data_IF_864651424499
#
_entry.id   IF_864651424499
#
_cell.length_a   1.000
_cell.length_b   1.000
_cell.length_c   1.000
_cell.angle_alpha   90.00
_cell.angle_beta   90.00
_cell.angle_gamma   90.00
#
_symmetry.space_group_name_H-M   'P 1'
#
loop_
_entity.id
_entity.type
_entity.pdbx_description
1 polymer ?
#
# COMPACT_ATOMS: atom_id res chain seq x y z
N UNK A 1 -10.42 -16.84 24.69
CA UNK A 1 -11.10 -17.23 23.08
C UNK A 1 -10.23 -18.34 22.07
N UNK A 2 -9.15 -17.81 21.83
CA UNK A 2 -8.22 -18.50 21.06
C UNK A 2 -7.77 -19.82 21.25
N UNK A 3 -8.02 -20.62 22.59
CA UNK A 3 -7.80 -22.19 23.02
C UNK A 3 -9.08 -23.03 22.62
N UNK A 4 -10.01 -22.04 22.84
CA UNK A 4 -11.13 -23.15 22.74
C UNK A 4 -11.94 -23.19 21.29
N UNK A 5 -11.57 -21.85 20.27
CA UNK A 5 -11.36 -22.21 18.90
C UNK A 5 -10.83 -23.56 18.24
N UNK A 6 -9.17 -23.39 18.70
CA UNK A 6 -8.39 -24.39 17.97
C UNK A 6 -9.12 -25.86 18.56
N UNK A 7 -9.28 -26.05 19.90
CA UNK A 7 -9.91 -27.07 20.12
C UNK A 7 -11.39 -27.76 18.99
N UNK A 8 -12.04 -26.94 18.89
CA UNK A 8 -13.11 -27.26 18.17
C UNK A 8 -12.44 -27.64 16.77
N UNK A 9 -11.54 -26.94 16.24
CA UNK A 9 -10.80 -27.19 14.70
C UNK A 9 -10.05 -28.48 14.99
N UNK A 10 -9.77 -29.05 15.79
CA UNK A 10 -9.08 -30.04 16.49
C UNK A 10 -7.35 -29.50 15.76
N UNK A 11 -6.82 -29.04 16.08
CA UNK A 11 -5.45 -28.21 15.70
C UNK A 11 -4.89 -27.64 17.18
N UNK A 12 -3.46 -28.12 17.00
CA UNK A 12 -3.20 -28.07 18.70
C UNK A 12 -2.38 -27.04 19.10
N UNK A 13 -2.26 -26.22 20.01
CA UNK A 13 -2.21 -24.66 20.34
C UNK A 13 -0.82 -24.39 19.57
N UNK A 14 0.49 -25.60 19.20
CA UNK A 14 1.76 -25.61 18.77
C UNK A 14 1.69 -25.67 17.73
N UNK A 15 0.88 -26.12 17.04
CA UNK A 15 1.19 -26.30 15.65
C UNK A 15 1.36 -24.94 14.46
N UNK A 16 1.94 -25.02 13.41
CA UNK A 16 2.55 -24.05 12.90
C UNK A 16 0.89 -23.48 12.12
N UNK A 17 -0.25 -24.14 11.85
CA UNK A 17 -1.35 -23.56 11.61
C UNK A 17 -2.23 -23.33 12.51
N UNK A 18 -1.88 -23.44 13.74
CA UNK A 18 -2.40 -22.56 14.94
C UNK A 18 -1.81 -21.18 15.53
N UNK A 19 -0.38 -21.01 14.52
CA UNK A 19 0.14 -19.44 14.51
C UNK A 19 -1.06 -18.05 13.90
N UNK A 20 -0.81 -17.45 14.48
CA UNK A 20 -1.91 -16.35 14.31
C UNK A 20 -1.07 -15.71 12.98
N UNK A 21 -1.60 -15.98 11.75
CA UNK A 21 -1.11 -15.08 10.73
C UNK A 21 -1.70 -13.89 10.81
N UNK A 22 -1.87 -12.72 10.84
CA UNK A 22 -2.83 -11.28 9.92
C UNK A 22 -3.00 -11.87 9.14
N UNK A 23 -4.37 -11.98 8.59
CA UNK A 23 -4.44 -11.99 7.31
C UNK A 23 -5.08 -10.62 6.49
N UNK A 24 -5.00 -9.45 7.10
CA UNK A 24 -4.77 -8.48 6.64
C UNK A 24 -3.54 -7.86 6.12
N UNK A 25 -3.77 -6.84 5.02
CA UNK A 25 -2.54 -6.64 4.42
C UNK A 25 -2.27 -5.54 5.29
N UNK A 26 -0.62 -5.38 5.75
CA UNK A 26 -0.43 -3.73 6.41
C UNK A 26 0.65 -3.53 5.08
N UNK A 27 -0.52 -1.86 5.14
CA UNK A 27 0.38 -0.92 4.44
C UNK A 27 0.57 0.40 4.86
N UNK A 28 1.81 0.63 5.28
CA UNK A 28 2.52 1.82 6.09
C UNK A 28 2.53 3.02 5.04
N UNK A 29 2.21 4.10 5.00
CA UNK A 29 2.10 5.29 4.66
C UNK A 29 3.49 5.83 5.47
N UNK A 30 4.65 6.28 5.19
CA UNK A 30 5.51 6.80 6.27
C UNK A 30 5.74 8.20 6.08
N UNK A 31 5.96 9.14 6.90
CA UNK A 31 6.20 10.42 7.03
C UNK A 31 4.79 11.13 6.75
N UNK A 32 3.52 10.80 6.82
CA UNK A 32 2.87 11.92 6.30
C UNK A 32 2.94 13.37 7.17
N UNK A 33 2.93 14.46 6.86
CA UNK A 33 2.98 15.79 7.47
C UNK A 33 2.06 16.81 7.10
N UNK A 34 1.27 17.18 8.32
CA UNK A 34 0.43 17.61 8.27
C UNK A 34 0.53 19.05 8.24
N UNK A 35 0.16 19.78 6.43
CA UNK A 35 1.20 21.26 6.30
C UNK A 35 0.39 22.55 7.29
N UNK A 36 -1.10 21.96 8.45
CA UNK A 36 -1.48 23.12 9.12
C UNK A 36 -0.66 23.02 10.13
N UNK A 37 -0.46 21.81 11.26
CA UNK A 37 0.10 21.93 12.44
C UNK A 37 1.79 21.15 12.43
N UNK A 38 2.23 21.16 11.39
CA UNK A 38 3.44 19.94 11.25
C UNK A 38 3.70 18.79 11.64
N UNK A 39 2.64 18.20 11.93
CA UNK A 39 2.04 16.52 12.46
C UNK A 39 2.86 15.74 11.60
N UNK A 40 3.49 14.88 11.85
CA UNK A 40 4.50 13.88 11.23
C UNK A 40 3.63 12.73 11.82
N UNK A 41 3.22 11.86 11.09
CA UNK A 41 2.87 10.53 11.39
C UNK A 41 2.79 9.36 10.09
N UNK A 42 3.28 8.54 10.55
CA UNK A 42 2.69 7.23 9.56
C UNK A 42 1.63 6.72 9.49
N UNK A 43 1.11 6.33 8.76
CA UNK A 43 -1.02 5.84 8.40
C UNK A 43 -1.00 4.06 7.75
N UNK A 44 -1.34 3.36 8.25
CA UNK A 44 -1.96 2.57 8.03
C UNK A 44 -3.21 1.94 6.94
N UNK A 45 -2.82 2.84 5.81
CA UNK A 45 -3.93 2.44 5.09
C UNK A 45 -5.17 1.40 5.23
N UNK A 46 -4.67 0.00 5.59
CA UNK A 46 -5.34 -0.99 5.39
C UNK A 46 -6.24 -0.67 7.43
N UNK A 47 -5.61 -0.10 8.19
CA UNK A 47 -6.03 -0.62 9.47
C UNK A 47 -6.47 0.91 10.05
N UNK A 48 -5.96 2.25 9.65
CA UNK A 48 -6.34 3.52 10.54
C UNK A 48 -7.72 3.34 10.24
N UNK A 49 -8.07 3.99 11.93
CA UNK A 49 -9.42 4.08 12.14
C UNK A 49 -10.42 5.08 11.80
N UNK A 50 -9.39 6.30 11.71
CA UNK A 50 -9.77 7.43 10.95
C UNK A 50 -9.99 7.71 9.81
N UNK A 51 -9.65 6.75 8.96
CA UNK A 51 -9.80 6.45 7.49
C UNK A 51 -11.21 5.98 7.01
N UNK A 52 -11.72 4.89 7.99
CA UNK A 52 -13.26 4.19 8.18
C UNK A 52 -13.91 4.83 8.92
N UNK A 53 -13.93 5.92 9.82
CA UNK A 53 -14.39 6.73 10.40
C UNK A 53 -15.61 7.80 10.26
N UNK A 54 -16.35 7.56 9.03
CA UNK A 54 -17.47 8.07 8.53
C UNK A 54 -18.93 7.67 8.77
N UNK A 55 -19.35 6.99 9.78
CA UNK A 55 -20.83 6.33 10.14
C UNK A 55 -20.97 6.98 11.75
N UNK A 56 -20.06 7.49 12.62
CA UNK A 56 -20.71 7.35 13.66
C UNK A 56 -20.39 8.93 14.44
N UNK A 57 -20.67 10.00 13.89
CA UNK A 57 -21.27 11.32 14.55
C UNK A 57 -23.00 11.58 14.41
N UNK A 58 -23.63 10.39 14.26
CA UNK A 58 -25.38 11.20 14.07
C UNK A 58 -26.07 11.13 15.58
N UNK A 59 -25.78 12.31 16.40
CA UNK A 59 -26.45 12.83 17.21
C UNK A 59 -26.33 14.10 17.67
N UNK A 60 -27.53 14.89 17.75
CA UNK A 60 -28.57 14.79 17.46
C UNK A 60 -28.71 16.94 17.26
N UNK A 61 -30.02 17.11 16.58
CA UNK A 61 -30.30 18.30 16.19
C UNK A 61 -29.91 19.21 15.21
N UNK A 62 -30.87 19.10 14.14
CA UNK A 62 -31.75 20.37 13.92
C UNK A 62 -32.84 20.14 12.57
N UNK A 63 -34.18 19.79 12.51
CA UNK A 63 -34.96 20.57 11.36
C UNK A 63 -34.67 21.35 10.47
N UNK A 64 -33.95 21.28 9.05
CA UNK A 64 -34.25 21.76 8.31
C UNK A 64 -33.83 21.80 6.79
N UNK A 65 -34.85 20.94 6.11
CA UNK A 65 -34.31 20.52 4.75
C UNK A 65 -33.68 21.36 3.43
N UNK A 66 -32.37 20.63 2.88
CA UNK A 66 -32.18 21.06 1.90
C UNK A 66 -31.12 19.94 1.07
N UNK A 67 -31.41 19.37 -0.24
CA UNK A 67 -30.67 18.43 -0.60
C UNK A 67 -29.78 19.24 -1.73
N UNK A 68 -28.57 18.87 -0.90
CA UNK A 68 -27.34 18.82 -1.82
C UNK A 68 -26.82 17.39 -1.65
N UNK A 69 -25.50 17.54 -2.90
CA UNK A 69 -25.20 16.48 -3.05
C UNK A 69 -24.42 15.65 -2.38
N UNK A 70 -24.16 13.81 -2.53
CA UNK A 70 -23.76 12.97 -1.26
C UNK A 70 -22.32 12.73 -1.77
N UNK A 71 -21.41 13.89 -1.81
CA UNK A 71 -20.07 13.57 -1.90
C UNK A 71 -19.18 13.96 -0.49
N UNK A 72 -19.98 14.63 0.42
CA UNK A 72 -18.99 15.11 1.18
C UNK A 72 -19.32 14.08 2.36
N UNK A 73 -18.91 13.06 2.08
CA UNK A 73 -18.80 12.08 3.11
C UNK A 73 -17.04 10.96 2.93
N UNK A 74 -16.74 11.45 1.23
CA UNK A 74 -15.50 10.83 1.13
C UNK A 74 -14.53 12.00 1.56
N UNK A 75 -14.45 13.18 1.98
CA UNK A 75 -13.74 14.23 2.80
C UNK A 75 -13.05 13.67 3.80
N UNK A 76 -13.96 12.89 4.96
CA UNK A 76 -13.68 12.84 6.29
C UNK A 76 -13.04 12.09 6.69
N UNK A 77 -12.59 11.57 6.02
CA UNK A 77 -11.89 10.06 6.13
C UNK A 77 -10.04 10.88 6.44
N UNK A 78 -9.84 11.97 5.73
CA UNK A 78 -8.56 12.34 5.32
C UNK A 78 -7.97 13.30 6.23
N UNK A 79 -8.47 13.24 7.62
CA UNK A 79 -7.38 14.39 8.54
C UNK A 79 -6.82 14.54 9.47
N UNK A 80 -6.11 15.25 9.79
CA UNK A 80 -5.04 15.57 11.02
C UNK A 80 -5.70 15.22 12.30
N UNK A 81 -4.97 14.16 13.03
CA UNK A 81 -5.95 13.87 14.41
C UNK A 81 -5.98 15.21 15.32
N UNK A 82 -4.47 15.93 14.95
CA UNK A 82 -4.25 16.90 15.79
C UNK A 82 -4.97 18.72 15.05
N UNK A 83 -5.47 18.65 14.13
CA UNK A 83 -6.07 19.54 13.34
C UNK A 83 -7.25 19.23 12.01
N UNK A 84 -8.30 18.87 13.02
CA UNK A 84 -9.92 18.74 12.53
C UNK A 84 -10.13 19.37 11.21
N UNK A 85 -9.33 20.53 10.75
CA UNK A 85 -10.35 21.83 9.98
C UNK A 85 -8.94 21.51 8.52
N UNK A 86 -7.84 20.29 8.96
CA UNK A 86 -7.19 20.39 7.67
C UNK A 86 -6.98 18.99 7.28
N UNK A 87 -7.40 18.78 6.14
CA UNK A 87 -7.32 18.04 5.09
C UNK A 87 -6.60 17.71 4.40
N UNK A 88 -5.81 16.39 4.48
CA UNK A 88 -4.11 16.08 4.40
C UNK A 88 -4.60 15.29 2.71
N UNK A 89 -5.31 14.93 2.79
CA UNK A 89 -6.34 14.24 1.05
C UNK A 89 -5.09 14.29 0.20
N UNK A 90 -5.12 15.98 -0.77
CA UNK A 90 -4.08 16.27 -1.62
C UNK A 90 -2.32 15.36 -1.64
N UNK A 91 -2.03 15.68 0.13
CA UNK A 91 -0.31 15.26 0.20
C UNK A 91 -0.69 14.04 0.17
N UNK A 92 -1.65 13.16 1.24
CA UNK A 92 -1.65 11.39 1.09
C UNK A 92 -1.62 11.25 -0.12
N UNK A 93 -2.40 11.65 -1.37
CA UNK A 93 -2.68 11.43 -2.98
C UNK A 93 -0.84 11.42 -2.90
N UNK A 94 -0.07 12.25 -2.96
CA UNK A 94 1.25 12.64 -3.81
C UNK A 94 2.19 11.84 -3.29
N UNK A 95 1.73 11.73 -2.20
CA UNK A 95 2.95 10.54 -1.23
C UNK A 95 2.57 9.35 -1.64
N UNK A 96 1.47 8.76 -1.65
CA UNK A 96 1.43 7.06 -2.50
C UNK A 96 2.13 7.29 -3.71
N UNK A 97 1.67 8.32 -5.03
CA UNK A 97 2.31 8.24 -6.15
C UNK A 97 3.54 8.22 -5.27
N UNK A 98 4.29 9.34 -5.29
CA UNK A 98 5.88 9.46 -5.28
C UNK A 98 6.50 8.34 -4.41
N UNK A 99 5.61 7.44 -3.28
CA UNK A 99 6.36 6.18 -3.36
C UNK A 99 6.13 4.96 -4.15
N UNK A 100 4.99 4.75 -4.78
CA UNK A 100 4.81 3.78 -6.07
C UNK A 100 5.95 3.97 -7.19
N UNK A 101 6.02 5.22 -7.53
CA UNK A 101 6.85 5.81 -8.84
C UNK A 101 8.80 5.29 -8.19
N UNK A 102 8.65 5.66 -7.29
CA UNK A 102 10.04 4.87 -6.47
C UNK A 102 10.36 3.81 -6.16
N UNK A 103 9.16 3.24 -5.48
CA UNK A 103 9.53 1.57 -6.05
C UNK A 103 9.79 1.11 -7.05
N UNK A 104 9.07 1.76 -8.71
CA UNK A 104 9.40 1.30 -9.90
C UNK A 104 10.31 1.46 -10.54
N UNK A 105 10.90 2.78 -9.86
CA UNK A 105 12.33 2.79 -10.16
C UNK A 105 13.26 1.87 -9.59
N UNK A 106 12.87 1.69 -8.24
CA UNK A 106 13.56 0.76 -7.27
C UNK A 106 13.67 -0.54 -8.23
N UNK A 107 12.73 -1.26 -8.73
CA UNK A 107 12.35 -2.23 -9.51
C UNK A 107 13.58 -2.00 -10.64
N UNK A 108 13.54 -1.37 -11.34
CA UNK A 108 14.01 -1.26 -12.77
C UNK A 108 15.58 -0.76 -12.56
N UNK A 109 15.86 -0.58 -11.27
CA UNK A 109 17.51 -0.19 -11.28
C UNK A 109 18.06 -1.25 -10.51
N UNK A 110 17.22 -2.28 -10.13
CA UNK A 110 18.00 -3.03 -9.01
C UNK A 110 18.84 -3.87 -9.36
N UNK A 111 20.20 -4.13 -8.22
CA UNK A 111 21.12 -4.67 -8.87
C UNK A 111 20.92 -6.40 -8.82
N UNK A 112 21.28 -7.28 -9.64
CA UNK A 112 21.16 -8.49 -10.14
C UNK A 112 22.31 -9.28 -9.28
N UNK A 113 21.87 -10.42 -8.38
CA UNK A 113 22.97 -10.58 -7.40
C UNK A 113 22.99 -12.37 -7.59
N UNK A 114 23.57 -12.91 -8.33
CA UNK A 114 24.19 -14.10 -7.93
C UNK A 114 24.48 -15.16 -7.02
N UNK A 115 23.82 -16.56 -6.66
CA UNK A 115 23.43 -17.63 -5.43
C UNK A 115 24.15 -17.87 -4.57
N UNK A 116 25.79 -17.46 -4.77
CA UNK A 116 26.80 -17.88 -4.45
C UNK A 116 27.88 -16.64 -4.32
N UNK A 117 27.75 -15.33 -4.88
CA UNK A 117 28.68 -14.45 -4.24
C UNK A 117 27.68 -13.04 -3.53
N UNK A 118 28.23 -13.13 -2.87
CA UNK A 118 27.66 -11.48 -2.02
C UNK A 118 28.48 -10.35 -3.07
N UNK A 119 28.30 -10.25 -4.31
CA UNK A 119 29.19 -9.67 -5.18
C UNK A 119 28.10 -8.57 -5.73
N UNK A 120 27.78 -7.37 -6.08
CA UNK A 120 27.22 -6.93 -6.76
C UNK A 120 27.54 -6.73 -7.65
N UNK A 121 27.09 -7.75 -9.33
CA UNK A 121 27.48 -7.98 -10.40
C UNK A 121 27.29 -6.22 -10.81
N UNK A 122 28.28 -5.50 -11.52
CA UNK A 122 28.39 -4.23 -11.83
C UNK A 122 27.88 -4.85 -13.70
N UNK A 123 26.87 -4.04 -14.09
CA UNK A 123 26.56 -4.66 -15.36
C UNK A 123 27.22 -5.11 -16.25
N UNK A 124 28.86 -4.90 -16.32
CA UNK A 124 29.64 -5.16 -17.28
C UNK A 124 29.90 -6.64 -17.28
N UNK A 125 29.75 -7.32 -15.99
CA UNK A 125 29.94 -8.54 -15.37
C UNK A 125 28.59 -10.02 -16.03
N UNK A 126 27.59 -9.08 -16.36
CA UNK A 126 26.53 -10.06 -16.52
C UNK A 126 26.40 -10.78 -17.95
N UNK A 127 26.77 -10.19 -18.75
CA UNK A 127 27.00 -10.43 -20.37
C UNK A 127 28.02 -11.52 -20.92
N UNK A 128 29.34 -11.63 -20.00
CA UNK A 128 30.63 -12.29 -20.34
C UNK A 128 30.76 -13.42 -19.53
N UNK A 129 29.81 -13.49 -18.32
CA UNK A 129 29.47 -14.93 -17.25
C UNK A 129 28.94 -16.18 -17.90
N UNK A 130 29.34 -16.12 -18.78
CA UNK A 130 28.77 -18.08 -19.17
C UNK A 130 28.55 -19.23 -17.64
N UNK A 131 27.60 -18.56 -17.24
CA UNK A 131 27.22 -19.00 -15.86
C UNK A 131 25.96 -19.16 -15.99
N UNK A 132 25.56 -20.42 -15.99
CA UNK A 132 24.63 -21.12 -15.82
C UNK A 132 23.75 -21.17 -14.05
N UNK A 133 24.21 -20.08 -13.58
CA UNK A 133 23.32 -19.61 -12.31
C UNK A 133 22.08 -18.84 -11.85
N UNK A 134 21.45 -19.63 -11.38
CA UNK A 134 20.40 -18.82 -10.90
C UNK A 134 20.41 -17.10 -10.90
N UNK A 135 19.91 -15.73 -11.49
CA UNK A 135 20.26 -14.84 -11.08
C UNK A 135 18.99 -14.00 -10.10
N UNK A 136 19.31 -13.90 -8.67
CA UNK A 136 18.23 -13.49 -7.82
C UNK A 136 18.01 -11.72 -7.79
N UNK A 137 16.78 -11.78 -7.70
CA UNK A 137 16.53 -10.57 -7.61
C UNK A 137 15.82 -9.74 -6.09
N UNK A 138 16.68 -8.64 -6.05
CA UNK A 138 16.31 -8.07 -4.34
C UNK A 138 14.43 -7.70 -4.25
N UNK A 139 14.22 -7.29 -5.23
CA UNK A 139 12.70 -6.76 -5.54
C UNK A 139 12.38 -7.96 -6.79
N UNK A 140 11.24 -8.85 -6.00
CA UNK A 140 10.55 -9.30 -7.65
C UNK A 140 9.36 -9.35 -7.80
N UNK A 141 9.05 -9.23 -9.35
CA UNK A 141 7.82 -8.64 -9.64
C UNK A 141 6.18 -9.29 -9.29
N UNK A 142 6.35 -9.93 -9.00
CA UNK A 142 5.27 -10.68 -8.03
C UNK A 142 4.96 -9.67 -6.53
N UNK A 143 5.61 -9.11 -6.18
CA UNK A 143 5.96 -8.60 -5.11
C UNK A 143 5.78 -7.41 -5.17
N UNK A 144 6.07 -6.70 -6.68
CA UNK A 144 5.73 -5.24 -6.91
C UNK A 144 4.37 -4.88 -7.08
N UNK A 145 3.67 -6.34 -8.05
CA UNK A 145 2.40 -6.96 -8.79
C UNK A 145 1.37 -7.01 -7.42
N UNK A 146 1.61 -7.43 -6.26
CA UNK A 146 0.94 -7.43 -5.32
C UNK A 146 0.95 -6.25 -4.53
N UNK A 147 1.80 -5.17 -4.50
CA UNK A 147 1.81 -3.95 -4.12
C UNK A 147 0.76 -2.96 -5.13
N UNK A 148 1.19 -2.73 -6.34
CA UNK A 148 0.34 -2.14 -7.45
C UNK A 148 -1.05 -2.37 -7.00
N UNK A 149 -1.55 -3.49 -6.75
CA UNK A 149 -3.19 -4.07 -6.76
C UNK A 149 -3.71 -4.02 -5.48
N UNK A 150 -2.84 -3.61 -4.25
CA UNK A 150 -3.28 -3.00 -3.28
C UNK A 150 -3.50 -1.59 -3.24
N UNK A 151 -2.46 -0.63 -3.52
CA UNK A 151 -2.50 0.73 -3.86
C UNK A 151 -3.85 0.80 -4.86
N UNK A 152 -3.70 0.31 -6.09
CA UNK A 152 -5.15 0.05 -6.99
C UNK A 152 -6.58 0.40 -6.17
N UNK A 153 -6.55 -0.53 -5.13
CA UNK A 153 -7.51 -0.57 -4.11
C UNK A 153 -8.07 0.74 -3.74
N UNK A 154 -7.19 0.83 -2.73
CA UNK A 154 -6.71 2.40 -1.87
C UNK A 154 -7.72 3.39 -3.00
N UNK A 155 -6.77 3.31 -3.71
CA UNK A 155 -6.80 4.73 -5.28
C UNK A 155 -8.67 4.52 -5.38
N UNK A 156 -9.18 3.13 -5.25
CA UNK A 156 -10.77 3.51 -6.07
C UNK A 156 -11.27 3.48 -4.91
N UNK A 157 -11.36 3.33 -3.80
CA UNK A 157 -12.28 2.82 -2.49
C UNK A 157 -12.01 5.17 -2.42
N UNK A 158 -10.85 5.57 -1.69
CA UNK A 158 -10.74 6.95 -1.61
C UNK A 158 -10.62 7.61 -2.51
N UNK A 159 -11.49 7.23 -3.54
CA UNK A 159 -11.79 8.46 -4.96
C UNK A 159 -9.74 9.20 -5.40
N UNK A 160 -8.86 8.86 -5.05
CA UNK A 160 -7.41 9.29 -5.72
C UNK A 160 -7.35 8.94 -7.36
N UNK A 161 -7.78 10.33 -7.93
CA UNK A 161 -7.88 10.24 -9.51
C UNK A 161 -6.33 9.95 -9.82
N UNK A 162 -5.88 10.94 -9.36
CA UNK A 162 -4.00 10.61 -9.85
C UNK A 162 -3.43 9.58 -9.42
N UNK A 163 -3.20 8.49 -8.54
CA UNK A 163 -2.91 8.17 -7.61
C UNK A 163 -3.64 6.47 -8.86
N UNK A 164 -4.34 6.49 -9.06
CA UNK A 164 -5.14 5.42 -9.92
C UNK A 164 -4.69 5.65 -11.23
N UNK A 165 -4.72 6.21 -11.70
CA UNK A 165 -4.09 6.97 -13.05
C UNK A 165 -2.76 6.32 -13.27
N UNK A 166 -1.86 6.42 -12.13
CA UNK A 166 -0.32 6.40 -11.90
C UNK A 166 -0.63 4.71 -12.17
N UNK A 167 -1.57 4.39 -11.10
CA UNK A 167 -1.12 2.78 -11.06
C UNK A 167 -1.43 1.89 -12.38
N UNK A 168 -2.53 2.56 -13.38
CA UNK A 168 -3.01 1.65 -13.99
C UNK A 168 -1.78 2.08 -15.57
N UNK A 169 -1.37 2.70 -15.71
CA UNK A 169 -0.45 3.08 -16.12
C UNK A 169 0.64 2.15 -16.02
N UNK A 170 1.65 1.97 -15.01
CA UNK A 170 3.10 1.04 -14.33
C UNK A 170 2.30 -0.41 -14.60
N UNK A 171 0.97 -0.59 -14.54
CA UNK A 171 0.17 -1.85 -14.90
C UNK A 171 0.07 -2.31 -16.14
N UNK A 172 -0.12 -1.34 -17.10
CA UNK A 172 -0.27 -1.51 -18.37
C UNK A 172 1.30 -1.76 -19.29
N UNK A 173 2.09 -0.72 -18.49
CA UNK A 173 3.65 -0.80 -18.81
C UNK A 173 4.33 -2.35 -18.36
N UNK A 174 3.59 -2.49 -17.07
CA UNK A 174 4.03 -4.16 -16.88
C UNK A 174 3.98 -5.06 -17.85
N UNK A 175 2.77 -5.02 -18.32
CA UNK A 175 2.03 -6.38 -18.94
C UNK A 175 2.75 -6.14 -20.24
N UNK A 176 2.79 -5.33 -20.97
CA UNK A 176 3.71 -4.92 -22.29
C UNK A 176 4.91 -5.45 -22.47
N UNK A 177 5.66 -5.59 -21.45
CA UNK A 177 6.81 -6.38 -21.09
C UNK A 177 7.11 -7.75 -21.57
N UNK A 178 6.00 -8.41 -21.06
CA UNK A 178 5.21 -10.09 -21.40
C UNK A 178 5.01 -10.06 -22.78
N UNK A 179 5.06 -8.95 -23.58
CA UNK A 179 4.70 -9.30 -25.00
C UNK A 179 5.98 -9.31 -26.20
N UNK A 180 6.98 -8.52 -25.17
CA UNK A 180 8.39 -7.95 -26.13
C UNK A 180 9.05 -9.43 -25.96
N UNK A 181 8.90 -10.63 -25.22
CA UNK A 181 9.70 -11.45 -24.78
C UNK A 181 9.24 -12.92 -25.32
#
# INVERSE_FOLDING_TARGET
>A
MRRTLLKLLRISEFSDEAQFRNPSLLFTVQDVICLCCNFCRSIDLCHDPQLFKCSASRSDDDDRGEEYEKDADAFSAWHCPRATRCTTRPHSELRLVEMIQAQSVAYQLQDCTAVSAICQLSAKCAITAHVQRRIHLYLVRESLMETLRLVMRIAQQDKFAWLLETVERLMCETAQLVLMY
#
